data_IF_197228411807
#
_entry.id   IF_197228411807
#
_cell.length_a   1.000
_cell.length_b   1.000
_cell.length_c   1.000
_cell.angle_alpha   90.00
_cell.angle_beta   90.00
_cell.angle_gamma   90.00
#
_symmetry.space_group_name_H-M   'P 1'
#
loop_
_entity.id
_entity.type
_entity.pdbx_description
1 polymer ?
#
# COMPACT_ATOMS: atom_id res chain seq x y z
N UNK A 1 3.08 17.60 21.67
CA UNK A 1 2.47 17.77 20.33
C UNK A 1 3.72 17.18 19.31
N UNK A 2 3.10 16.03 18.87
CA UNK A 2 3.37 15.27 18.14
C UNK A 2 3.59 15.56 16.54
N UNK A 3 4.76 15.71 16.34
CA UNK A 3 5.56 16.25 14.64
C UNK A 3 5.11 15.10 13.50
N UNK A 4 4.82 15.35 11.89
CA UNK A 4 5.01 14.44 11.23
C UNK A 4 5.70 13.02 11.47
N UNK A 5 7.13 13.36 11.74
CA UNK A 5 8.32 13.04 11.60
C UNK A 5 8.33 11.72 12.84
N UNK A 6 7.55 11.41 14.01
CA UNK A 6 7.66 11.28 14.87
C UNK A 6 6.20 10.00 14.54
N UNK A 7 5.05 10.37 14.21
CA UNK A 7 4.16 9.26 13.36
C UNK A 7 4.51 8.12 12.75
N UNK A 8 4.29 7.02 13.61
CA UNK A 8 4.59 5.24 13.04
C UNK A 8 3.06 4.87 12.62
N UNK A 9 3.20 4.47 11.75
CA UNK A 9 2.29 3.12 10.88
C UNK A 9 2.39 1.98 11.55
N UNK A 10 1.52 1.19 11.63
CA UNK A 10 1.55 -0.10 11.93
C UNK A 10 1.82 -0.62 10.62
N UNK A 11 2.66 -1.80 10.29
CA UNK A 11 2.23 -3.29 8.83
C UNK A 11 2.72 -4.44 9.51
N UNK A 12 1.31 -5.06 9.19
CA UNK A 12 1.79 -6.32 9.81
C UNK A 12 2.32 -7.33 8.74
N UNK A 13 2.39 -8.18 9.21
CA UNK A 13 2.72 -9.20 8.41
C UNK A 13 2.65 -9.33 7.17
N UNK A 14 0.82 -9.31 6.88
CA UNK A 14 0.05 -9.68 6.02
C UNK A 14 0.48 -8.54 4.99
N UNK A 15 0.62 -7.63 5.90
CA UNK A 15 0.67 -6.16 4.71
C UNK A 15 2.04 -5.65 4.12
N UNK A 16 3.10 -6.23 4.82
CA UNK A 16 4.71 -6.40 3.93
C UNK A 16 4.45 -7.30 3.26
N UNK A 17 3.37 -8.72 3.07
CA UNK A 17 3.54 -9.53 2.04
C UNK A 17 3.23 -9.08 0.83
N UNK A 18 1.83 -8.23 0.72
CA UNK A 18 1.22 -7.79 0.11
C UNK A 18 2.06 -7.07 -0.86
N UNK A 19 2.42 -5.86 0.26
CA UNK A 19 3.88 -4.97 -0.79
C UNK A 19 5.04 -5.86 -1.30
N UNK A 20 5.16 -6.95 -0.72
CA UNK A 20 6.29 -7.76 -2.10
C UNK A 20 5.70 -8.09 -2.90
N UNK A 21 4.41 -8.40 -2.73
CA UNK A 21 3.67 -9.23 -3.80
C UNK A 21 3.30 -7.39 -5.38
N UNK A 22 3.54 -6.56 -4.68
CA UNK A 22 3.55 -5.26 -5.51
C UNK A 22 4.28 -5.39 -6.29
N UNK A 23 5.99 -5.27 -5.51
CA UNK A 23 6.84 -5.02 -5.92
C UNK A 23 7.28 -6.52 -7.09
N UNK A 24 6.95 -7.04 -6.80
CA UNK A 24 7.17 -8.37 -7.90
C UNK A 24 5.86 -7.84 -9.24
N UNK A 25 5.06 -7.85 -8.80
CA UNK A 25 4.12 -7.56 -10.35
C UNK A 25 4.58 -6.13 -10.69
N UNK A 26 5.27 -5.33 -10.25
CA UNK A 26 5.51 -3.81 -11.09
C UNK A 26 7.02 -4.18 -11.59
N UNK A 27 7.93 -5.54 -11.14
CA UNK A 27 9.13 -5.86 -11.63
C UNK A 27 8.86 -6.73 -12.88
N UNK A 28 7.70 -7.82 -13.31
CA UNK A 28 7.45 -8.14 -14.04
C UNK A 28 6.62 -7.13 -15.28
N UNK A 29 5.96 -6.23 -14.78
CA UNK A 29 5.41 -5.29 -15.78
C UNK A 29 6.61 -4.34 -16.14
N UNK A 30 7.91 -4.29 -15.99
CA UNK A 30 8.86 -3.42 -16.62
C UNK A 30 9.55 -4.88 -17.85
N UNK A 31 9.43 -5.95 -17.82
CA UNK A 31 9.84 -6.96 -18.44
C UNK A 31 9.04 -7.10 -19.96
N UNK A 32 9.69 -7.42 -20.72
CA UNK A 32 9.14 -7.54 -22.01
C UNK A 32 8.15 -8.95 -22.17
N UNK A 33 6.63 -8.28 -21.80
CA UNK A 33 5.74 -9.36 -21.58
C UNK A 33 4.34 -8.99 -22.63
N UNK A 34 3.54 -9.79 -22.82
CA UNK A 34 2.17 -9.61 -23.76
C UNK A 34 1.68 -8.65 -23.76
N UNK A 35 0.80 -8.13 -24.05
CA UNK A 35 -0.61 -7.29 -24.17
C UNK A 35 -1.56 -8.27 -22.73
N UNK A 36 -1.69 -9.24 -23.40
CA UNK A 36 -2.67 -9.85 -22.49
C UNK A 36 -1.88 -9.74 -20.79
N UNK A 37 -0.82 -10.63 -20.70
CA UNK A 37 -0.17 -10.30 -19.52
C UNK A 37 -0.46 -9.02 -18.88
N UNK A 38 0.15 -8.14 -19.58
CA UNK A 38 0.04 -6.76 -18.47
C UNK A 38 -1.19 -6.35 -18.29
N UNK A 39 -2.41 -6.71 -18.97
CA UNK A 39 -3.63 -6.23 -18.69
C UNK A 39 -4.04 -7.59 -16.98
N UNK A 40 -3.96 -8.75 -17.51
CA UNK A 40 -3.27 -9.62 -16.10
C UNK A 40 -3.13 -8.58 -15.01
N UNK A 41 -1.73 -8.52 -15.33
CA UNK A 41 -0.72 -8.01 -13.80
C UNK A 41 -1.21 -6.66 -13.34
N UNK A 42 -2.13 -5.57 -14.43
CA UNK A 42 -2.52 -4.64 -13.66
C UNK A 42 -3.77 -4.83 -12.96
N UNK A 43 -4.48 -5.84 -13.33
CA UNK A 43 -6.14 -5.72 -12.63
C UNK A 43 -5.56 -6.49 -11.02
N UNK A 44 -4.12 -7.47 -11.09
CA UNK A 44 -4.12 -8.18 -9.78
C UNK A 44 -3.62 -7.24 -9.11
N UNK A 45 -2.47 -6.13 -9.36
CA UNK A 45 -1.88 -4.80 -9.17
C UNK A 45 -3.64 -4.50 -8.51
N UNK A 46 -3.77 -3.76 -9.17
CA UNK A 46 -5.15 -2.86 -8.45
C UNK A 46 -6.16 -3.73 -7.37
N UNK A 47 -6.05 -5.58 -7.38
CA UNK A 47 -6.69 -5.78 -6.24
C UNK A 47 -5.91 -5.98 -5.19
N UNK A 48 -4.52 -5.83 -5.29
CA UNK A 48 -3.63 -5.86 -3.99
C UNK A 48 -3.44 -4.63 -3.59
N UNK A 49 -3.74 -3.75 -4.27
CA UNK A 49 -3.71 -2.41 -3.75
C UNK A 49 -4.78 -1.72 -2.70
N UNK A 50 -5.81 -2.01 -3.36
CA UNK A 50 -7.71 -2.20 -1.96
C UNK A 50 -7.22 -2.50 -1.48
N UNK A 51 -6.50 -3.83 -1.31
CA UNK A 51 -6.84 -4.70 -0.08
C UNK A 51 -5.80 -4.28 1.11
N UNK A 52 -4.56 -3.56 0.24
CA UNK A 52 -3.48 -3.13 1.19
C UNK A 52 -4.21 -1.93 1.62
N UNK A 53 -4.95 -0.58 1.01
CA UNK A 53 -5.27 0.45 1.71
C UNK A 53 -6.70 0.05 2.86
N UNK A 54 -7.18 -1.18 2.32
CA UNK A 54 -8.14 -1.39 3.59
C UNK A 54 -7.65 -1.78 4.66
N UNK A 55 -6.47 -3.24 4.37
CA UNK A 55 -5.77 -3.32 6.01
C UNK A 55 -5.18 -2.50 6.82
N UNK A 56 -4.46 -1.30 5.35
CA UNK A 56 -3.70 -0.13 6.44
C UNK A 56 -4.85 0.73 7.16
N UNK A 57 -6.05 0.86 6.73
CA UNK A 57 -6.95 1.80 7.02
C UNK A 57 -6.95 1.51 8.52
N UNK A 58 -7.33 -0.15 8.27
CA UNK A 58 -8.13 -0.67 9.92
C UNK A 58 -7.19 -0.78 10.66
N UNK A 59 -5.83 -0.91 10.19
CA UNK A 59 -4.88 -1.13 12.09
C UNK A 59 -3.82 -0.10 11.96
N UNK A 60 -4.16 1.34 11.38
CA UNK A 60 -3.70 2.46 11.63
C UNK A 60 -4.68 3.56 12.03
N UNK A 61 -5.75 3.21 12.53
CA UNK A 61 -7.21 4.17 12.59
C UNK A 61 -6.51 5.72 13.29
N UNK A 62 -6.04 5.48 14.40
CA UNK A 62 -5.84 6.49 15.54
C UNK A 62 -4.16 7.18 14.50
N UNK A 63 -3.45 6.67 14.09
CA UNK A 63 -2.28 7.20 13.05
C UNK A 63 -2.97 7.92 12.05
N UNK A 64 -3.76 7.10 11.25
CA UNK A 64 -4.67 8.29 10.14
C UNK A 64 -5.20 9.65 10.77
N UNK A 65 -5.64 9.33 12.09
CA UNK A 65 -6.56 10.65 12.82
C UNK A 65 -5.17 11.48 13.04
N UNK A 66 -4.08 11.42 13.34
CA UNK A 66 -3.34 12.25 13.96
C UNK A 66 -2.62 12.68 13.02
N UNK A 67 -2.38 12.13 11.63
CA UNK A 67 -1.91 12.50 10.13
C UNK A 67 -3.03 13.91 10.08
N UNK A 68 -4.18 13.60 9.90
CA UNK A 68 -5.03 14.67 9.48
C UNK A 68 -5.39 15.83 9.95
N UNK A 69 -4.85 15.65 11.85
CA UNK A 69 -4.66 16.48 12.76
C UNK A 69 -3.22 17.53 12.17
N UNK A 70 -2.23 16.70 12.05
CA UNK A 70 -0.73 17.22 11.66
C UNK A 70 -1.10 18.23 10.23
N UNK A 71 -1.68 17.56 9.73
CA UNK A 71 -1.89 18.04 8.06
C UNK A 71 -2.77 19.32 8.25
N UNK A 72 -3.33 19.57 8.62
CA UNK A 72 -4.37 20.39 8.93
C UNK A 72 -3.78 21.89 9.98
N UNK A 73 -2.81 21.94 10.56
CA UNK A 73 -2.19 22.88 11.13
C UNK A 73 -1.76 23.99 10.44
#
# INVERSE_FOLDING_TARGET
MKKLEELRFVLTDEMNKMVIEVLIIKQRLEEDITLKEQIALEKELKILTSKFIKEFRKNNVEQIKEYKELANL
#
